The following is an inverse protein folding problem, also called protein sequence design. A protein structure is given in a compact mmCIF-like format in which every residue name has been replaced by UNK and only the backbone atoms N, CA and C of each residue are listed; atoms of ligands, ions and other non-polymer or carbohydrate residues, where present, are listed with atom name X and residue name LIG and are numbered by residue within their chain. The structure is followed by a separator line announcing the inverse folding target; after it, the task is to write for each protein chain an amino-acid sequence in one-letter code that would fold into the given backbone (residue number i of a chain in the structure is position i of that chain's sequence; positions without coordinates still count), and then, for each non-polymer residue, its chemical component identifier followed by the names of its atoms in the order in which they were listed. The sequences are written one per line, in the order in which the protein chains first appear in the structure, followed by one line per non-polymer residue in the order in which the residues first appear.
data_IF_638298936699
#
_entry.id   IF_638298936699
#
_cell.length_a   1.000
_cell.length_b   1.000
_cell.length_c   1.000
_cell.angle_alpha   90.00
_cell.angle_beta   90.00
_cell.angle_gamma   90.00
#
_symmetry.space_group_name_H-M   'P 1'
#
loop_
_entity.id
_entity.type
_entity.pdbx_description
1 polymer ?
#
# COMPACT_ATOMS: atom_id res chain seq x y z
N UNK A 1 23.78 7.33 -8.35
CA UNK A 1 24.20 6.04 -7.52
C UNK A 1 23.00 4.49 -8.22
N UNK A 2 23.38 3.65 -7.86
CA UNK A 2 23.10 2.31 -8.35
C UNK A 2 21.41 2.35 -8.19
N UNK A 3 20.59 2.43 -9.35
CA UNK A 3 18.89 2.20 -9.48
C UNK A 3 18.43 0.82 -8.57
N UNK A 4 19.27 0.16 -8.23
CA UNK A 4 18.81 -0.81 -7.31
C UNK A 4 20.07 -1.69 -6.57
N UNK A 5 19.30 -2.37 -5.15
CA UNK A 5 20.45 -3.12 -3.91
C UNK A 5 21.38 -3.43 -4.78
N UNK A 6 22.90 -3.36 -3.98
CA UNK A 6 24.22 -4.33 -4.29
C UNK A 6 23.77 -5.90 -4.05
N UNK A 7 23.56 -6.35 -3.08
CA UNK A 7 22.91 -7.26 -2.68
C UNK A 7 21.74 -8.66 -4.06
N UNK A 8 21.21 -7.61 -5.31
CA UNK A 8 20.95 -8.41 -6.41
C UNK A 8 21.94 -8.62 -7.24
N UNK A 9 23.00 -7.79 -7.04
CA UNK A 9 24.52 -8.69 -8.14
C UNK A 9 24.97 -9.88 -7.26
N UNK A 10 25.03 -9.43 -6.16
CA UNK A 10 25.55 -10.93 -5.14
C UNK A 10 24.42 -12.03 -5.64
N UNK A 11 23.56 -11.93 -5.92
CA UNK A 11 22.10 -13.02 -6.03
C UNK A 11 22.58 -13.35 -7.33
N UNK A 12 22.81 -12.13 -8.40
CA UNK A 12 23.24 -12.58 -9.97
C UNK A 12 24.57 -13.59 -10.16
N UNK A 13 25.79 -12.94 -9.38
CA UNK A 13 26.78 -14.07 -9.15
C UNK A 13 26.62 -15.18 -8.19
N UNK A 14 25.70 -15.85 -7.53
CA UNK A 14 25.11 -16.83 -7.04
C UNK A 14 26.42 -16.50 -5.56
N UNK A 15 26.63 -15.70 -5.08
CA UNK A 15 27.57 -15.09 -4.04
C UNK A 15 26.89 -14.90 -2.71
N UNK A 16 25.48 -14.81 -3.17
CA UNK A 16 24.72 -14.53 -1.70
C UNK A 16 24.38 -15.49 -0.60
N UNK A 17 25.62 -15.87 0.53
CA UNK A 17 25.69 -17.01 1.18
C UNK A 17 24.38 -16.68 2.22
N UNK A 18 24.37 -15.72 2.93
CA UNK A 18 22.79 -15.69 3.64
C UNK A 18 21.49 -16.48 3.62
N UNK A 19 21.52 -16.26 2.14
CA UNK A 19 19.71 -16.83 1.85
C UNK A 19 20.01 -18.11 1.49
N UNK A 20 18.52 -18.84 1.77
CA UNK A 20 18.86 -19.96 1.63
C UNK A 20 17.57 -20.08 0.64
N UNK A 21 17.34 -20.57 -0.62
CA UNK A 21 16.09 -21.25 -1.16
C UNK A 21 15.27 -22.34 -0.62
N UNK A 22 13.94 -21.58 -0.46
CA UNK A 22 13.17 -22.71 0.35
C UNK A 22 12.28 -23.48 -0.18
N UNK A 23 11.73 -22.66 -1.58
CA UNK A 23 10.71 -23.46 -2.42
C UNK A 23 10.48 -22.86 -3.47
N UNK A 24 9.98 -23.63 -4.60
CA UNK A 24 9.48 -23.41 -5.94
C UNK A 24 8.26 -23.93 -6.70
N UNK A 25 7.60 -22.84 -7.03
CA UNK A 25 6.17 -23.10 -7.72
C UNK A 25 6.09 -22.72 -9.30
N UNK A 26 5.74 -23.20 -10.41
CA UNK A 26 6.06 -22.40 -11.90
C UNK A 26 4.61 -21.49 -12.21
N UNK A 27 4.98 -20.32 -12.48
CA UNK A 27 4.18 -19.36 -13.11
C UNK A 27 4.17 -19.85 -14.58
N UNK A 28 2.36 -19.70 -14.95
CA UNK A 28 2.03 -19.27 -16.51
C UNK A 28 1.90 -18.32 -16.70
N UNK A 29 2.59 -17.48 -17.72
CA UNK A 29 2.55 -16.21 -18.53
C UNK A 29 2.17 -16.62 -20.08
N UNK A 30 1.18 -15.85 -19.94
CA UNK A 30 0.44 -16.33 -21.39
C UNK A 30 -0.19 -14.72 -22.54
N UNK A 31 -0.25 -13.50 -21.29
CA UNK A 31 -0.01 -12.34 -21.96
C UNK A 31 1.42 -12.01 -22.07
N UNK A 32 2.49 -12.28 -21.44
CA UNK A 32 4.05 -11.82 -21.35
C UNK A 32 3.57 -10.16 -20.60
N UNK A 33 2.78 -10.06 -20.29
CA UNK A 33 2.67 -8.80 -19.07
C UNK A 33 2.60 -9.35 -17.26
N UNK A 34 3.67 -8.96 -16.74
CA UNK A 34 3.51 -9.50 -15.10
C UNK A 34 2.90 -8.83 -14.47
N UNK A 35 2.16 -9.18 -13.06
CA UNK A 35 1.43 -8.44 -12.24
C UNK A 35 2.86 -8.91 -10.85
N UNK A 36 2.53 -8.30 -10.25
CA UNK A 36 3.10 -8.43 -8.85
C UNK A 36 1.76 -7.38 -7.77
N UNK A 37 1.28 -8.01 -6.90
CA UNK A 37 0.28 -7.13 -5.70
C UNK A 37 -0.01 -8.54 -4.42
N UNK A 38 -0.58 -7.99 -3.64
CA UNK A 38 -1.17 -8.99 -2.46
C UNK A 38 -2.44 -9.03 -3.57
N UNK A 39 -2.56 -10.59 -3.64
CA UNK A 39 -3.85 -11.70 -3.88
C UNK A 39 -4.72 -11.58 -3.92
N UNK A 40 -4.99 -10.92 -2.39
CA UNK A 40 -6.14 -11.07 -0.82
C UNK A 40 -6.88 -9.73 -1.22
N UNK A 41 -5.92 -8.98 -1.42
CA UNK A 41 -6.82 -7.38 -1.45
C UNK A 41 -6.71 -6.83 -2.74
N UNK A 42 -5.78 -6.46 -3.46
CA UNK A 42 -5.56 -5.79 -4.76
C UNK A 42 -5.63 -6.51 -6.14
N UNK A 43 -5.71 -7.82 -6.30
CA UNK A 43 -6.04 -8.56 -7.49
C UNK A 43 -6.69 -7.40 -8.33
N UNK A 44 -7.80 -7.38 -8.43
CA UNK A 44 -9.06 -7.07 -9.27
C UNK A 44 -8.68 -5.40 -9.84
N UNK A 45 -7.47 -4.71 -8.98
CA UNK A 45 -6.81 -3.58 -9.48
C UNK A 45 -5.51 -3.21 -9.37
N UNK A 46 -4.80 -4.24 -9.97
CA UNK A 46 -2.96 -4.37 -9.71
C UNK A 46 -2.81 -4.26 -11.33
N UNK A 47 -1.99 -3.36 -11.48
CA UNK A 47 -1.45 -3.02 -12.69
C UNK A 47 -0.08 -3.48 -13.16
N UNK A 48 -0.23 -4.03 -14.51
CA UNK A 48 0.94 -5.06 -14.52
C UNK A 48 2.39 -4.46 -15.35
N UNK A 49 3.58 -4.19 -14.90
CA UNK A 49 5.15 -4.04 -15.03
C UNK A 49 4.99 -3.84 -16.29
N UNK A 50 5.33 -2.18 -16.51
CA UNK A 50 5.79 -2.04 -18.03
C UNK A 50 6.05 -2.84 -18.90
N UNK A 51 7.25 -3.55 -18.63
CA UNK A 51 8.06 -4.47 -19.59
C UNK A 51 7.33 -5.81 -19.80
N UNK A 52 7.71 -5.94 -21.23
CA UNK A 52 7.14 -7.75 -21.82
C UNK A 52 7.83 -8.84 -20.93
N UNK A 53 7.34 -9.65 -20.47
CA UNK A 53 8.46 -10.67 -20.53
C UNK A 53 8.33 -12.10 -21.20
N UNK A 54 9.27 -12.80 -21.35
CA UNK A 54 8.42 -14.01 -22.61
C UNK A 54 7.84 -14.68 -22.20
N UNK A 55 6.64 -15.64 -22.90
CA UNK A 55 5.34 -16.58 -22.77
C UNK A 55 5.91 -17.77 -22.38
N UNK A 56 5.24 -18.21 -21.95
CA UNK A 56 5.52 -19.47 -20.97
C UNK A 56 5.51 -20.03 -19.54
N UNK A 57 6.06 -21.19 -19.64
CA UNK A 57 6.01 -21.42 -18.08
C UNK A 57 7.64 -21.05 -17.47
N UNK A 58 7.83 -20.88 -16.18
CA UNK A 58 9.04 -19.80 -15.64
C UNK A 58 8.59 -20.03 -14.20
N UNK A 59 9.84 -20.75 -13.73
CA UNK A 59 9.68 -21.31 -11.88
C UNK A 59 9.52 -19.82 -11.16
N UNK A 60 9.29 -19.76 -10.65
CA UNK A 60 8.89 -18.54 -9.28
C UNK A 60 9.30 -19.46 -8.06
N UNK A 61 10.70 -18.49 -7.52
CA UNK A 61 11.17 -19.39 -6.55
C UNK A 61 11.62 -18.28 -5.07
N UNK A 62 11.47 -18.64 -3.71
CA UNK A 62 11.62 -17.93 -2.40
C UNK A 62 12.99 -18.14 -1.95
N UNK A 63 13.54 -16.85 -1.28
CA UNK A 63 14.71 -16.97 -0.88
C UNK A 63 14.56 -16.70 0.63
N UNK A 64 14.94 -16.89 1.69
CA UNK A 64 14.84 -17.02 3.04
C UNK A 64 15.65 -16.35 3.69
N UNK A 65 15.61 -15.66 4.53
CA UNK A 65 16.87 -14.97 5.30
C UNK A 65 16.23 -15.23 6.66
N UNK A 66 16.93 -16.00 7.70
CA UNK A 66 16.86 -16.11 9.22
C UNK A 66 14.79 -16.09 9.76
N UNK A 67 14.71 -17.50 8.90
CA UNK A 67 13.03 -17.47 8.71
C UNK A 67 11.71 -16.98 7.90
N UNK A 68 12.12 -15.46 7.72
CA UNK A 68 11.53 -14.91 6.79
C UNK A 68 11.97 -14.94 5.61
N UNK A 69 10.95 -14.92 4.68
CA UNK A 69 11.10 -14.47 2.91
C UNK A 69 11.20 -13.05 3.00
N UNK A 70 12.73 -13.39 2.45
CA UNK A 70 13.75 -11.84 1.84
C UNK A 70 13.54 -11.37 0.27
N UNK A 71 13.37 -12.70 -0.56
CA UNK A 71 13.08 -12.73 -1.52
C UNK A 71 11.75 -13.49 -2.46
N UNK A 72 11.41 -12.97 -3.61
CA UNK A 72 10.72 -13.58 -4.47
C UNK A 72 11.12 -13.47 -6.10
N UNK A 73 11.62 -14.78 -6.53
CA UNK A 73 12.10 -14.38 -8.04
C UNK A 73 11.67 -15.36 -9.18
N UNK A 74 10.82 -14.69 -10.51
CA UNK A 74 10.78 -15.53 -11.42
C UNK A 74 11.63 -15.84 -12.01
N UNK A 75 12.38 -16.37 -13.21
CA UNK A 75 13.57 -16.60 -13.96
C UNK A 75 12.63 -17.05 -15.72
N UNK A 76 13.12 -16.09 -16.05
CA UNK A 76 12.48 -15.96 -17.57
C UNK A 76 13.23 -16.90 -18.60
N UNK A 77 14.26 -17.32 -18.19
CA UNK A 77 15.68 -17.96 -19.22
C UNK A 77 16.86 -18.14 -18.53
N UNK A 78 17.60 -18.22 -19.39
CA UNK A 78 18.97 -18.87 -18.72
C UNK A 78 20.16 -17.61 -19.98
N UNK A 79 20.59 -17.28 -18.99
CA UNK A 79 21.83 -16.30 -19.23
C UNK A 79 22.15 -15.97 -17.84
N UNK A 80 23.53 -14.52 -18.36
CA UNK A 80 24.15 -14.08 -17.17
C UNK A 80 23.26 -12.63 -17.34
N UNK A 81 23.03 -12.40 -15.36
CA UNK A 81 22.37 -10.78 -15.63
C UNK A 81 23.34 -10.04 -15.45
N UNK A 82 23.12 -8.86 -16.51
CA UNK A 82 24.16 -7.85 -16.82
C UNK A 82 23.95 -6.40 -15.74
N UNK A 83 22.79 -6.06 -15.55
CA UNK A 83 22.41 -4.97 -15.19
C UNK A 83 21.08 -5.18 -14.61
N UNK A 84 20.49 -4.58 -13.14
CA UNK A 84 19.50 -4.29 -12.16
C UNK A 84 18.96 -2.95 -12.63
N UNK A 85 17.36 -2.88 -12.83
CA UNK A 85 16.68 -1.59 -12.81
C UNK A 85 15.54 -1.73 -12.34
N UNK A 86 14.55 -0.81 -11.76
CA UNK A 86 14.06 -1.03 -10.72
C UNK A 86 12.41 -1.72 -11.91
N UNK A 87 11.52 -2.43 -11.57
CA UNK A 87 10.39 -2.71 -12.11
C UNK A 87 9.21 -1.66 -11.84
N UNK A 88 8.86 -1.24 -12.89
CA UNK A 88 7.80 0.09 -13.16
C UNK A 88 6.39 0.23 -13.75
N UNK A 89 5.15 0.45 -12.87
CA UNK A 89 4.44 0.22 -13.85
C UNK A 89 4.19 1.38 -14.83
N UNK A 90 3.10 1.29 -15.69
CA UNK A 90 2.82 2.38 -16.89
C UNK A 90 2.65 3.92 -15.97
N UNK A 91 3.31 4.73 -16.64
CA UNK A 91 3.26 6.27 -15.63
C UNK A 91 3.96 6.34 -14.38
N UNK A 92 4.97 5.37 -13.85
CA UNK A 92 5.86 5.46 -13.22
C UNK A 92 7.33 6.23 -13.66
N UNK A 93 7.40 6.56 -14.76
CA UNK A 93 8.67 6.66 -15.27
C UNK A 93 9.31 7.70 -14.63
N UNK A 94 8.86 8.72 -14.14
CA UNK A 94 9.47 9.59 -13.20
C UNK A 94 9.63 10.10 -11.73
N UNK A 95 8.67 8.78 -11.24
CA UNK A 95 8.79 8.44 -9.37
C UNK A 95 10.40 8.54 -9.23
N UNK A 96 10.79 9.09 -8.32
CA UNK A 96 12.14 9.02 -7.76
C UNK A 96 11.84 8.03 -6.81
N UNK A 97 13.13 7.87 -6.61
CA UNK A 97 13.34 5.81 -5.49
C UNK A 97 12.75 4.68 -6.33
N UNK A 98 12.14 3.83 -5.48
CA UNK A 98 11.91 2.40 -6.20
C UNK A 98 10.40 2.12 -5.82
N UNK A 99 9.16 2.40 -6.72
CA UNK A 99 7.96 2.31 -6.41
C UNK A 99 7.91 0.87 -6.38
N UNK A 100 6.60 0.23 -5.11
CA UNK A 100 7.00 -0.97 -4.64
C UNK A 100 5.24 -0.96 -4.85
N UNK A 101 4.69 -2.38 -5.02
CA UNK A 101 3.32 -3.23 -4.45
C UNK A 101 3.13 -3.12 -2.89
N UNK A 102 1.72 -2.53 -2.93
CA UNK A 102 1.59 -2.52 -1.76
C UNK A 102 1.30 -4.16 -1.17
N UNK A 103 1.55 -4.70 0.33
CA UNK A 103 0.91 -5.58 0.98
C UNK A 103 -0.20 -5.56 1.61
N UNK A 104 -0.99 -6.45 2.42
CA UNK A 104 -2.22 -6.33 3.64
C UNK A 104 -2.69 -7.01 3.80
N UNK A 105 -2.06 -8.60 3.49
CA UNK A 105 -2.32 -9.62 3.98
C UNK A 105 -1.44 -10.69 4.72
N UNK A 106 0.23 -9.79 4.12
CA UNK A 106 1.50 -10.37 3.93
C UNK A 106 1.67 -11.36 3.52
N UNK A 107 1.03 -11.39 2.27
CA UNK A 107 1.16 -11.75 0.95
C UNK A 107 1.25 -11.30 -0.16
N UNK A 108 2.23 -12.16 -1.03
CA UNK A 108 2.48 -11.06 -2.12
C UNK A 108 2.49 -12.44 -3.50
N UNK A 109 2.45 -11.85 -4.53
CA UNK A 109 1.85 -12.94 -5.64
C UNK A 109 2.71 -12.24 -6.82
N UNK A 110 2.91 -13.65 -7.57
CA UNK A 110 3.55 -13.15 -9.04
C UNK A 110 2.04 -14.11 -10.17
N UNK A 111 1.89 -12.51 -11.09
CA UNK A 111 0.45 -13.02 -11.86
C UNK A 111 0.15 -13.04 -12.94
N UNK A 112 0.10 -13.42 -14.05
CA UNK A 112 -0.04 -12.82 -15.55
C UNK A 112 -1.29 -12.43 -15.33
N UNK A 113 -1.11 -11.10 -16.34
CA UNK A 113 -1.96 -10.01 -16.33
C UNK A 113 -3.80 -10.26 -17.30
N UNK A 114 -3.56 -11.65 -18.08
CA UNK A 114 -4.91 -11.94 -18.45
C UNK A 114 -5.40 -13.01 -17.32
N UNK A 115 -5.03 -12.94 -16.54
CA UNK A 115 -5.78 -13.61 -15.17
C UNK A 115 -6.20 -12.76 -14.01
N UNK A 116 -5.66 -11.56 -14.04
CA UNK A 116 -6.35 -10.41 -13.26
C UNK A 116 -7.56 -10.26 -14.19
N UNK A 117 -7.18 -9.56 -15.37
CA UNK A 117 -8.20 -8.85 -16.31
C UNK A 117 -9.38 -10.29 -16.31
N UNK A 118 -9.44 -11.43 -16.08
CA UNK A 118 -10.51 -12.24 -16.14
C UNK A 118 -11.07 -12.62 -14.89
N UNK A 119 -10.23 -12.51 -13.97
CA UNK A 119 -10.78 -12.48 -12.48
C UNK A 119 -11.65 -11.31 -12.27
N UNK A 120 -11.13 -10.19 -12.07
CA UNK A 120 -11.42 -8.83 -12.01
C UNK A 120 -13.29 -8.60 -12.63
N UNK A 121 -12.80 -9.36 -14.47
CA UNK A 121 -14.46 -9.44 -15.13
C UNK A 121 -15.43 -10.60 -13.89
N UNK A 122 -15.07 -11.43 -13.91
CA UNK A 122 -15.91 -12.61 -13.23
C UNK A 122 -16.44 -11.74 -11.90
N UNK A 123 -15.55 -10.98 -11.03
CA UNK A 123 -16.12 -10.57 -9.43
C UNK A 123 -16.93 -9.25 -10.04
N UNK A 124 -16.87 -8.55 -11.00
CA UNK A 124 -17.14 -8.01 -11.42
C UNK A 124 -18.76 -8.24 -12.42
N UNK A 125 -19.21 -9.34 -12.45
CA UNK A 125 -20.38 -10.09 -13.23
C UNK A 125 -20.57 -10.87 -11.75
N UNK A 126 -20.15 -11.21 -10.87
CA UNK A 126 -20.48 -11.06 -9.65
C UNK A 126 -21.60 -10.57 -8.66
N UNK A 127 -20.61 -9.21 -8.63
CA UNK A 127 -21.23 -8.11 -7.87
C UNK A 127 -22.68 -7.53 -8.94
N UNK A 128 -22.84 -7.29 -9.83
CA UNK A 128 -24.17 -7.52 -10.51
C UNK A 128 -25.08 -8.12 -10.40
N UNK A 129 -24.76 -9.52 -10.40
CA UNK A 129 -25.34 -10.46 -10.20
C UNK A 129 -26.04 -10.39 -8.28
N UNK A 130 -25.25 -9.79 -7.71
CA UNK A 130 -25.76 -9.38 -5.87
C UNK A 130 -26.64 -8.70 -6.18
N UNK A 131 -26.45 -7.44 -6.72
CA UNK A 131 -26.60 -5.93 -6.56
C UNK A 131 -28.40 -6.25 -7.31
N UNK A 132 -28.67 -7.03 -8.31
CA UNK A 132 -29.98 -7.14 -8.97
C UNK A 132 -30.82 -8.36 -8.16
N UNK A 133 -30.16 -9.17 -7.12
CA UNK A 133 -30.80 -9.88 -6.43
C UNK A 133 -31.57 -8.66 -5.44
N UNK A 134 -30.79 -8.24 -4.29
CA UNK A 134 -30.97 -7.00 -3.85
C UNK A 134 -31.86 -6.27 -3.95
N UNK A 135 -31.77 -5.83 -5.49
CA UNK A 135 -33.03 -4.89 -5.92
C UNK A 135 -34.01 -5.48 -5.78
N UNK A 136 -34.25 -6.95 -6.21
CA UNK A 136 -35.41 -7.54 -6.51
C UNK A 136 -35.78 -7.81 -5.13
N UNK A 137 -35.41 -7.89 -3.92
CA UNK A 137 -35.94 -8.06 -2.56
C UNK A 137 -36.47 -6.55 -1.89
N UNK A 138 -36.02 -5.19 -2.68
CA UNK A 138 -36.63 -4.47 -2.12
C UNK A 138 -35.80 -3.71 -1.25
N UNK A 139 -34.09 -4.72 -1.03
CA UNK A 139 -32.90 -3.77 -0.08
C UNK A 139 -32.14 -2.67 -1.51
N UNK A 140 -31.66 -1.72 -0.97
CA UNK A 140 -30.73 -0.81 -1.81
C UNK A 140 -29.20 -1.58 -1.56
N UNK A 141 -29.30 -2.33 -3.39
CA UNK A 141 -28.13 -2.29 -3.78
C UNK A 141 -26.36 -1.12 -3.18
N UNK A 142 -26.90 -0.04 -2.59
CA UNK A 142 -26.08 0.71 -1.91
C UNK A 142 -25.92 0.81 -0.48
N UNK A 143 -26.63 -0.34 -0.19
CA UNK A 143 -26.28 -0.65 1.62
C UNK A 143 -25.40 -1.41 1.82
N UNK A 144 -24.04 -0.85 2.51
CA UNK A 144 -22.96 -1.27 2.44
C UNK A 144 -22.97 -3.29 2.99
N UNK A 145 -23.95 -3.17 4.14
CA UNK A 145 -23.87 -4.04 5.02
C UNK A 145 -24.94 -5.04 4.40
N UNK A 146 -25.68 -4.79 3.29
CA UNK A 146 -26.46 -5.91 2.41
C UNK A 146 -25.69 -6.63 1.81
N UNK A 147 -25.28 -5.30 1.17
CA UNK A 147 -24.24 -5.95 -0.13
C UNK A 147 -23.27 -6.55 0.20
N UNK A 148 -22.30 -6.38 1.41
CA UNK A 148 -21.20 -7.93 1.85
C UNK A 148 -21.75 -8.80 2.36
N UNK A 149 -22.60 -8.78 3.26
CA UNK A 149 -23.57 -9.75 3.26
C UNK A 149 -24.06 -10.97 2.31
N UNK A 150 -24.41 -10.00 1.39
CA UNK A 150 -25.06 -10.98 -0.03
C UNK A 150 -23.98 -11.18 -1.03
N UNK A 151 -22.72 -10.14 -1.13
CA UNK A 151 -21.59 -11.02 -1.69
C UNK A 151 -20.98 -11.71 -1.05
N UNK A 152 -20.71 -11.91 -0.13
CA UNK A 152 -20.40 -13.44 0.44
C UNK A 152 -21.02 -14.12 1.16
N UNK A 153 -22.78 -14.44 0.90
CA UNK A 153 -23.38 -15.16 0.55
C UNK A 153 -23.32 -15.87 -1.09
N UNK A 154 -22.98 -14.62 -1.78
CA UNK A 154 -22.99 -15.37 -3.20
C UNK A 154 -21.94 -15.89 -3.81
N UNK A 155 -20.87 -15.24 -3.08
CA UNK A 155 -19.12 -16.35 -3.18
C UNK A 155 -19.86 -17.19 -2.26
N UNK A 156 -20.38 -17.56 -1.34
CA UNK A 156 -20.29 -18.94 -0.62
C UNK A 156 -21.73 -19.44 -1.42
N UNK A 157 -22.30 -19.44 -2.50
CA UNK A 157 -23.16 -20.08 -3.50
C UNK A 157 -22.04 -20.51 -4.76
N UNK A 158 -21.27 -19.26 -4.87
CA UNK A 158 -20.12 -20.05 -5.74
C UNK A 158 -19.58 -21.16 -5.05
N UNK A 159 -18.85 -21.04 -3.66
CA UNK A 159 -18.29 -21.55 -2.68
C UNK A 159 -17.87 -23.62 -3.21
N UNK A 160 -18.15 -23.66 -4.16
CA UNK A 160 -17.36 -24.99 -4.45
C UNK A 160 -15.78 -24.66 -4.71
N UNK A 161 -15.48 -23.34 -5.53
CA UNK A 161 -14.42 -23.10 -5.94
C UNK A 161 -14.06 -21.84 -5.85
N UNK A 162 -13.95 -21.18 -4.56
CA UNK A 162 -12.74 -19.53 -4.09
C UNK A 162 -11.41 -19.92 -3.95
N UNK A 163 -11.06 -20.02 -4.89
CA UNK A 163 -9.47 -20.60 -5.31
C UNK A 163 -8.15 -19.86 -4.22
N UNK A 164 -8.65 -18.92 -3.67
CA UNK A 164 -8.02 -18.07 -2.95
C UNK A 164 -7.90 -18.19 -1.46
N UNK A 165 -9.35 -18.44 -1.11
CA UNK A 165 -10.16 -18.97 0.39
C UNK A 165 -8.56 -19.90 1.22
N UNK A 166 -7.91 -20.88 0.39
CA UNK A 166 -7.44 -21.81 1.09
C UNK A 166 -6.01 -20.92 1.00
N UNK A 167 -5.54 -19.96 0.83
CA UNK A 167 -4.12 -19.23 0.46
C UNK A 167 -3.67 -19.02 2.09
N UNK A 168 -3.58 -18.61 2.94
CA UNK A 168 -3.49 -18.54 3.86
C UNK A 168 -2.83 -19.27 4.78
N UNK A 169 -3.93 -20.23 4.60
CA UNK A 169 -3.31 -21.85 5.26
C UNK A 169 -2.35 -22.52 4.92
N UNK A 170 -2.17 -21.98 2.99
CA UNK A 170 -1.32 -22.94 2.57
C UNK A 170 -0.15 -22.66 2.57
N UNK A 171 -0.07 -21.23 2.66
CA UNK A 171 1.14 -20.78 3.03
C UNK A 171 1.68 -20.85 4.54
N UNK A 172 0.95 -21.20 5.23
CA UNK A 172 1.00 -21.55 6.60
C UNK A 172 1.69 -23.10 6.97
N UNK A 173 1.49 -23.46 5.71
CA UNK A 173 2.92 -24.90 5.65
C UNK A 173 3.65 -25.27 4.01
N UNK A 174 3.83 -24.06 3.19
CA UNK A 174 4.12 -23.83 2.07
C UNK A 174 5.03 -22.16 2.33
N UNK A 175 5.83 -22.21 1.68
CA UNK A 175 6.78 -20.65 1.32
C UNK A 175 6.29 -20.67 0.24
N UNK A 176 5.93 -21.01 -0.49
CA UNK A 176 5.51 -20.68 -2.02
C UNK A 176 4.01 -21.47 -2.77
N UNK A 177 2.83 -21.05 -3.27
CA UNK A 177 1.82 -21.71 -3.61
C UNK A 177 1.51 -21.53 -4.96
N UNK A 178 1.13 -22.47 -5.81
CA UNK A 178 0.49 -22.18 -7.06
C UNK A 178 -0.80 -22.33 -7.11
N UNK A 179 -1.64 -21.27 -7.19
CA UNK A 179 -3.22 -21.54 -7.48
C UNK A 179 -3.67 -20.96 -8.53
N UNK A 180 -4.73 -22.20 -9.12
CA UNK A 180 -5.39 -22.11 -10.05
C UNK A 180 -6.16 -21.40 -10.45
N UNK A 181 -6.57 -20.40 -11.12
CA UNK A 181 -7.47 -19.18 -11.32
C UNK A 181 -8.16 -19.52 -13.03
N UNK A 182 -8.96 -18.99 -12.82
CA UNK A 182 -9.76 -18.62 -14.76
C UNK A 182 -8.59 -18.07 -15.57
N UNK A 183 -8.62 -18.94 -16.81
CA UNK A 183 -6.85 -18.28 -17.05
C UNK A 183 -6.02 -18.37 -17.38
N UNK A 184 -5.21 -18.90 -16.24
CA UNK A 184 -4.11 -18.85 -15.75
C UNK A 184 -3.59 -19.68 -14.15
N UNK A 185 -2.27 -19.74 -13.54
CA UNK A 185 -2.70 -19.52 -11.94
C UNK A 185 -1.80 -18.57 -11.89
N UNK A 186 -1.78 -18.16 -10.48
CA UNK A 186 -1.19 -17.19 -9.95
C UNK A 186 0.09 -17.84 -8.71
N UNK A 187 0.85 -17.44 -8.25
CA UNK A 187 1.80 -17.79 -7.68
C UNK A 187 2.20 -16.89 -6.61
N UNK A 188 1.62 -17.16 -5.03
CA UNK A 188 1.55 -16.73 -3.79
C UNK A 188 3.28 -17.17 -2.70
N UNK A 189 3.23 -16.36 -2.74
CA UNK A 189 4.40 -16.05 -1.30
C UNK A 189 4.73 -14.95 0.11
N UNK A 190 4.89 -15.88 1.11
CA UNK A 190 4.80 -14.83 2.22
C UNK A 190 5.83 -13.21 2.18
N UNK A 191 5.85 -12.37 2.60
CA UNK A 191 6.07 -10.90 2.04
C UNK A 191 7.06 -11.08 3.78
N UNK A 192 8.16 -10.72 3.59
CA UNK A 192 9.18 -11.17 4.41
C UNK A 192 8.60 -10.57 6.07
N UNK A 193 8.42 -9.70 7.18
CA UNK A 193 8.17 -9.25 7.88
C UNK A 193 6.49 -8.97 7.94
N UNK A 194 5.33 -9.06 6.74
CA UNK A 194 4.76 -8.79 6.73
C UNK A 194 3.94 -7.41 5.78
N UNK A 195 3.08 -7.21 6.30
CA UNK A 195 2.60 -5.88 5.11
C UNK A 195 3.39 -5.06 5.05
N UNK A 196 3.42 -3.96 4.17
CA UNK A 196 4.27 -2.76 3.49
C UNK A 196 4.11 -2.72 2.28
N UNK A 197 5.06 -2.05 1.65
CA UNK A 197 5.47 -1.87 0.21
C UNK A 197 6.98 -2.18 -0.30
N UNK A 198 6.53 -3.20 -1.33
CA UNK A 198 7.70 -3.83 -1.16
C UNK A 198 8.29 -3.51 -3.23
N UNK A 199 9.27 -2.89 -3.58
CA UNK A 199 9.91 -3.26 -5.02
C UNK A 199 10.57 -4.10 -5.48
N UNK A 200 9.76 -3.91 -6.98
CA UNK A 200 10.42 -5.21 -7.61
C UNK A 200 11.72 -4.55 -8.59
N UNK A 201 12.72 -5.47 -9.30
CA UNK A 201 13.78 -5.54 -10.36
C UNK A 201 14.04 -6.32 -11.21
N UNK A 202 14.21 -5.76 -12.29
CA UNK A 202 14.18 -6.37 -13.89
C UNK A 202 15.85 -7.15 -13.56
N UNK A 203 16.03 -7.72 -13.91
CA UNK A 203 17.30 -8.67 -13.94
C UNK A 203 17.81 -8.81 -15.71
N UNK A 204 18.36 -7.74 -16.26
CA UNK A 204 18.76 -8.10 -17.58
C UNK A 204 19.95 -8.72 -17.67
N UNK A 205 19.41 -8.90 -19.25
CA UNK A 205 21.13 -10.27 -19.50
C UNK A 205 21.32 -8.90 -21.19
N UNK A 206 22.03 -9.30 -22.31
CA UNK A 206 22.67 -8.93 -23.08
C UNK A 206 21.37 -8.21 -24.00
N UNK A 207 21.66 -7.04 -24.55
CA UNK A 207 20.23 -6.13 -25.37
C UNK A 207 19.12 -5.61 -24.49
N UNK A 208 19.52 -5.97 -22.96
CA UNK A 208 18.84 -4.96 -22.23
C UNK A 208 16.67 -6.66 -22.06
N UNK A 209 17.35 -7.88 -22.68
CA UNK A 209 16.14 -8.63 -22.51
C UNK A 209 16.17 -9.16 -20.62
N UNK A 210 14.95 -9.06 -20.61
CA UNK A 210 14.33 -9.70 -18.93
C UNK A 210 14.83 -10.48 -18.94
N UNK A 211 15.70 -11.58 -18.08
CA UNK A 211 16.11 -12.55 -17.68
C UNK A 211 15.18 -13.40 -16.33
N UNK A 212 15.08 -12.21 -15.13
CA UNK A 212 14.41 -11.92 -14.03
C UNK A 212 13.49 -11.29 -13.48
N UNK A 213 12.34 -11.18 -12.77
CA UNK A 213 11.63 -10.12 -12.05
C UNK A 213 12.19 -10.89 -10.40
N UNK A 214 12.48 -10.16 -9.71
CA UNK A 214 12.97 -9.84 -8.26
C UNK A 214 12.03 -8.90 -7.29
N UNK A 215 10.91 -9.50 -6.33
CA UNK A 215 10.68 -8.35 -5.64
C UNK A 215 11.75 -8.98 -4.14
N UNK A 216 12.10 -7.57 -3.64
CA UNK A 216 12.91 -7.49 -2.36
C UNK A 216 11.83 -6.94 -1.16
N UNK A 217 12.27 -7.42 -0.50
CA UNK A 217 11.47 -7.71 1.00
C UNK A 217 12.06 -6.82 2.32
N UNK A 218 13.15 -6.26 1.96
CA UNK A 218 13.62 -5.10 2.19
C UNK A 218 14.53 -5.85 3.74
N UNK A 219 14.71 -7.33 3.57
CA UNK A 219 15.34 -7.95 4.63
C UNK A 219 17.19 -7.99 4.37
N UNK A 220 17.48 -7.90 3.02
CA UNK A 220 18.63 -7.78 2.61
C UNK A 220 19.69 -6.38 2.55
N UNK A 221 20.52 -6.63 2.86
CA UNK A 221 21.10 -5.11 3.02
C UNK A 221 21.34 -4.28 4.19
N UNK A 222 20.48 -4.83 5.12
CA UNK A 222 21.21 -4.34 6.89
C UNK A 222 22.50 -5.02 7.20
N UNK A 223 23.06 -4.32 8.12
CA UNK A 223 24.62 -4.45 8.76
C UNK A 223 24.19 -5.51 9.57
N UNK A 224 24.78 -6.61 9.84
CA UNK A 224 24.45 -7.72 10.64
C UNK A 224 24.68 -7.51 12.18
N UNK A 225 24.25 -6.02 12.70
CA UNK A 225 24.45 -5.91 14.53
C UNK A 225 23.83 -4.98 14.63
N UNK A 226 22.23 -5.02 14.40
CA UNK A 226 21.58 -4.39 15.50
C UNK A 226 20.47 -5.31 16.59
N UNK A 227 21.27 -6.33 16.96
CA UNK A 227 20.70 -7.05 18.21
C UNK A 227 20.61 -6.22 19.51
N UNK A 228 19.69 -6.09 19.63
CA UNK A 228 19.12 -5.67 21.40
C UNK A 228 20.22 -4.85 21.80
N UNK A 229 19.45 -3.21 21.74
CA UNK A 229 20.37 -2.54 22.81
C UNK A 229 19.03 -2.39 23.55
N UNK A 230 18.90 -2.71 24.85
CA UNK A 230 18.39 -2.25 25.97
C UNK A 230 18.31 -0.90 25.70
N UNK A 231 17.10 -0.42 26.39
CA UNK A 231 16.74 1.08 26.58
C UNK A 231 17.76 1.44 27.81
N UNK A 232 18.78 2.56 27.84
CA UNK A 232 18.96 2.85 29.42
C UNK A 232 18.52 4.46 29.08
N UNK A 233 16.91 5.02 29.83
CA UNK A 233 17.35 6.14 29.99
C UNK A 233 18.42 7.10 30.60
N UNK A 234 18.28 8.15 30.00
CA UNK A 234 19.31 9.69 30.58
C UNK A 234 19.09 10.81 29.63
N UNK A 235 17.85 11.48 30.26
CA UNK A 235 17.76 12.96 29.90
C UNK A 235 18.81 13.96 29.97
N UNK A 236 19.89 14.92 29.55
CA UNK A 236 19.78 15.80 29.96
C UNK A 236 19.25 17.31 30.28
N UNK A 237 19.23 18.30 31.17
CA UNK A 237 17.82 18.89 31.65
C UNK A 237 18.12 20.72 30.42
N UNK A 238 17.19 21.11 30.61
CA UNK A 238 16.16 22.82 29.91
C UNK A 238 17.26 23.56 30.54
N UNK A 239 17.55 24.66 29.17
CA UNK A 239 17.93 25.46 29.56
C UNK A 239 17.76 27.44 28.63
N UNK A 240 17.06 26.47 27.30
CA UNK A 240 17.09 27.43 26.18
C UNK A 240 15.52 28.33 25.64
N UNK A 241 14.75 27.74 26.63
CA UNK A 241 12.76 28.08 25.97
C UNK A 241 12.67 29.53 26.24
N UNK A 242 13.23 29.98 27.65
CA UNK A 242 12.46 31.23 28.50
C UNK A 242 12.44 32.49 27.24
N UNK A 243 13.41 32.52 26.48
CA UNK A 243 13.81 34.10 25.64
C UNK A 243 13.14 34.54 24.53
N UNK A 244 11.95 33.10 24.05
CA UNK A 244 11.20 33.49 22.88
C UNK A 244 9.71 33.68 23.09
N UNK A 245 8.87 33.33 24.43
CA UNK A 245 7.61 33.48 24.63
C UNK A 245 7.11 35.54 25.20
N UNK A 246 8.06 36.06 24.92
CA UNK A 246 8.10 37.32 25.27
C UNK A 246 7.71 37.95 23.84
N UNK A 247 8.32 37.87 23.13
CA UNK A 247 7.94 38.99 21.82
C UNK A 247 7.16 38.51 20.72
N UNK A 248 5.98 37.74 21.14
CA UNK A 248 4.58 37.05 19.81
C UNK A 248 2.92 37.57 21.03
N UNK A 249 3.36 38.37 21.81
CA UNK A 249 1.98 38.44 22.91
C UNK A 249 1.51 39.99 22.65
N UNK A 250 1.86 40.33 21.54
CA UNK A 250 1.26 42.60 21.59
C UNK A 250 0.75 42.59 20.08
N UNK A 251 0.28 41.97 19.13
CA UNK A 251 -0.53 41.86 18.22
C UNK A 251 -1.15 40.63 17.71
N UNK A 252 -2.85 41.35 18.29
CA UNK A 252 -3.97 40.73 17.37
C UNK A 252 -4.68 40.33 18.35
N UNK A 253 -5.04 41.15 19.19
CA UNK A 253 -6.72 40.85 19.69
C UNK A 253 -7.52 41.52 18.54
N UNK A 254 -8.54 41.31 18.55
CA UNK A 254 -9.66 41.62 17.96
C UNK A 254 -11.08 40.69 17.84
N UNK A 255 -11.96 39.92 18.87
CA UNK A 255 -12.87 39.38 19.10
C UNK A 255 -14.07 40.61 18.57
N UNK A 256 -15.18 40.47 18.07
CA UNK A 256 -16.59 40.55 17.84
C UNK A 256 -17.27 40.51 16.56
N UNK A 257 -18.14 39.44 17.09
CA UNK A 257 -19.94 39.43 15.88
C UNK A 257 -19.15 39.58 13.94
N UNK A 258 -20.24 38.59 14.37
CA UNK A 258 -21.23 38.61 13.14
C UNK A 258 -21.54 37.44 12.53
N UNK A 259 -23.20 36.35 13.60
CA UNK A 259 -24.34 35.75 13.24
C UNK A 259 -24.76 36.33 11.87
N UNK A 260 -24.81 35.62 10.48
CA UNK A 260 -26.43 36.04 9.86
C UNK A 260 -26.06 34.79 8.56
N UNK A 261 -26.03 33.24 8.55
CA UNK A 261 -26.12 32.92 7.83
C UNK A 261 -26.81 32.65 6.52
N UNK A 262 -27.27 33.84 5.74
CA UNK A 262 -28.63 34.37 4.47
C UNK A 262 -27.76 34.84 3.11
N UNK A 263 -25.92 34.75 4.07
CA UNK A 263 -25.66 35.58 2.98
C UNK A 263 -24.67 34.59 1.31
N UNK A 264 -24.83 33.78 1.57
CA UNK A 264 -23.58 32.67 0.57
C UNK A 264 -24.72 32.46 -0.64
N UNK A 265 -26.01 32.48 -0.53
CA UNK A 265 -26.61 31.77 -1.76
C UNK A 265 -26.94 33.58 -2.43
N UNK A 266 -26.66 34.14 -2.11
CA UNK A 266 -27.09 35.53 -2.85
C UNK A 266 -25.62 35.97 -3.61
N UNK A 267 -24.29 35.58 -2.72
CA UNK A 267 -23.05 36.11 -3.68
C UNK A 267 -22.92 34.80 -4.98
N UNK A 268 -23.69 33.62 -4.68
CA UNK A 268 -23.84 32.64 -5.66
C UNK A 268 -24.58 33.06 -6.95
N UNK A 269 -25.72 33.33 -6.25
CA UNK A 269 -26.35 34.17 -7.86
C UNK A 269 -25.77 35.31 -8.61
N UNK A 270 -25.04 36.32 -7.57
CA UNK A 270 -24.35 37.22 -8.89
C UNK A 270 -22.75 37.17 -8.69
N UNK A 271 -22.90 35.24 -8.80
CA UNK A 271 -21.44 35.53 -9.38
C UNK A 271 -21.42 34.34 -10.78
N UNK A 272 -22.31 34.29 -10.95
CA UNK A 272 -23.35 33.55 -12.50
C UNK A 272 -22.98 31.83 -12.36
N UNK A 273 -22.56 31.34 -11.10
CA UNK A 273 -22.36 30.26 -11.01
C UNK A 273 -22.70 28.76 -11.38
N UNK A 274 -23.11 28.65 -12.57
CA UNK A 274 -24.39 27.68 -12.67
C UNK A 274 -23.85 26.32 -12.14
N UNK A 275 -24.60 25.37 -11.25
CA UNK A 275 -24.29 24.10 -10.53
C UNK A 275 -24.41 23.54 -11.75
N UNK A 276 -22.75 22.47 -11.97
CA UNK A 276 -23.01 21.52 -12.64
C UNK A 276 -24.08 20.29 -12.06
N UNK A 277 -24.28 19.10 -12.45
CA UNK A 277 -24.54 18.00 -12.26
C UNK A 277 -23.73 17.32 -11.04
N UNK A 278 -23.75 16.92 -10.18
CA UNK A 278 -23.40 16.02 -9.22
C UNK A 278 -23.51 14.80 -10.08
N UNK A 279 -22.49 14.18 -10.14
CA UNK A 279 -21.69 12.27 -10.05
C UNK A 279 -21.61 11.86 -8.87
N UNK A 280 -23.19 11.05 -8.37
CA UNK A 280 -22.68 10.05 -7.32
C UNK A 280 -22.24 8.89 -7.25
N UNK A 281 -20.84 8.56 -7.56
CA UNK A 281 -20.87 7.31 -6.85
C UNK A 281 -19.73 7.48 -5.30
N UNK A 282 -20.56 7.31 -4.59
CA UNK A 282 -19.83 6.86 -3.44
C UNK A 282 -19.40 5.72 -2.89
N UNK A 283 -18.71 5.41 -3.28
CA UNK A 283 -17.39 4.00 -2.84
C UNK A 283 -17.98 4.61 -1.40
N UNK A 284 -17.37 3.07 -0.43
CA UNK A 284 -17.32 3.20 0.81
C UNK A 284 -16.12 3.74 1.13
N UNK A 285 -15.72 3.94 2.35
CA UNK A 285 -14.35 4.93 2.97
C UNK A 285 -13.26 3.81 2.65
N UNK A 286 -12.46 3.84 1.74
CA UNK A 286 -11.16 3.46 1.06
C UNK A 286 -10.44 2.73 2.51
N UNK A 287 -9.50 1.58 2.65
CA UNK A 287 -9.34 0.75 3.27
C UNK A 287 -7.84 1.36 4.36
N UNK A 288 -7.38 2.09 3.13
CA UNK A 288 -6.41 2.87 3.23
C UNK A 288 -7.31 4.49 4.35
N UNK A 289 -8.53 5.02 3.96
CA UNK A 289 -9.11 5.86 4.76
C UNK A 289 -9.27 5.20 6.28
N UNK A 290 -9.82 4.18 6.20
CA UNK A 290 -9.89 3.22 7.63
C UNK A 290 -8.67 3.23 8.30
N UNK A 291 -7.56 3.00 7.65
CA UNK A 291 -6.20 2.57 8.45
C UNK A 291 -5.74 4.21 8.82
N UNK A 292 -5.83 5.41 8.07
CA UNK A 292 -5.60 6.64 8.43
C UNK A 292 -6.34 7.24 9.56
N UNK A 293 -7.64 6.67 9.43
CA UNK A 293 -8.49 7.04 10.41
C UNK A 293 -7.87 6.53 11.33
N UNK A 294 -7.85 5.03 12.16
CA UNK A 294 -7.11 4.62 13.05
C UNK A 294 -5.88 4.72 13.86
N UNK A 295 -5.26 4.59 12.59
CA UNK A 295 -3.87 6.06 13.33
C UNK A 295 -4.02 6.94 13.68
N UNK A 296 -4.77 7.89 13.51
CA UNK A 296 -4.98 9.20 14.01
C UNK A 296 -5.73 9.04 15.53
N UNK A 297 -6.85 7.92 15.12
CA UNK A 297 -7.17 7.54 16.64
C UNK A 297 -6.31 7.04 17.71
N UNK A 298 -5.47 6.43 17.26
CA UNK A 298 -4.34 6.02 17.95
C UNK A 298 -3.60 6.83 18.59
N UNK A 299 -3.24 7.92 18.07
CA UNK A 299 -2.43 9.48 18.48
C UNK A 299 -3.12 10.22 19.12
N UNK A 300 -4.44 10.12 19.00
CA UNK A 300 -5.16 10.94 20.05
C UNK A 300 -5.37 10.26 21.13
N UNK A 301 -5.40 8.63 21.61
CA UNK A 301 -5.26 8.08 22.39
C UNK A 301 -4.23 7.70 23.17
N UNK A 302 -3.02 7.66 22.47
CA UNK A 302 -1.47 7.81 22.90
C UNK A 302 -1.20 9.60 23.06
N UNK A 303 -2.46 10.44 23.38
CA UNK A 303 -2.03 11.85 23.56
C UNK A 303 -1.02 12.23 22.66
N UNK A 304 -0.38 11.42 21.20
CA UNK A 304 0.35 12.23 20.67
C UNK A 304 0.20 13.28 20.40
N UNK A 305 -1.22 13.47 19.56
CA UNK A 305 -1.96 14.41 18.67
C UNK A 305 -3.46 15.25 19.63
N UNK A 306 -3.37 16.51 19.76
CA UNK A 306 -5.25 16.98 20.36
C UNK A 306 -5.45 17.34 19.31
N UNK A 307 -7.53 17.18 19.32
CA UNK A 307 -8.05 17.39 18.05
C UNK A 307 -8.97 18.62 18.73
N UNK A 308 -9.20 19.83 18.17
CA UNK A 308 -9.97 20.48 18.68
C UNK A 308 -11.92 20.00 19.16
N UNK A 309 -12.51 20.65 20.42
CA UNK A 309 -13.57 20.15 20.38
C UNK A 309 -15.09 20.06 18.82
N UNK A 310 -15.22 19.18 18.57
CA UNK A 310 -16.10 18.97 17.90
C UNK A 310 -15.38 18.54 16.47
N UNK A 311 -14.16 18.47 16.04
CA UNK A 311 -13.59 17.97 14.59
C UNK A 311 -14.44 16.75 14.50
N UNK A 312 -14.57 16.80 13.12
CA UNK A 312 -15.42 15.68 12.52
C UNK A 312 -13.93 15.04 11.81
N UNK A 313 -13.55 13.82 12.65
CA UNK A 313 -12.87 12.66 12.58
C UNK A 313 -12.42 11.81 11.17
N UNK A 314 -13.62 11.46 10.71
CA UNK A 314 -14.21 11.17 9.44
C UNK A 314 -13.38 12.19 8.27
N UNK A 315 -13.52 13.33 8.39
CA UNK A 315 -13.18 14.89 7.41
C UNK A 315 -11.61 14.90 7.88
N UNK A 316 -11.24 14.71 8.78
CA UNK A 316 -9.70 14.92 8.98
C UNK A 316 -8.92 13.53 8.68
N UNK A 317 -9.37 12.55 8.99
CA UNK A 317 -8.63 11.45 8.24
C UNK A 317 -8.56 11.78 6.41
N UNK A 318 -9.57 12.22 5.75
CA UNK A 318 -9.36 12.15 4.07
C UNK A 318 -8.42 13.12 3.96
N UNK A 319 -8.65 14.29 4.82
CA UNK A 319 -7.16 15.69 4.40
C UNK A 319 -6.06 14.57 5.23
N UNK A 320 -5.81 14.09 5.73
CA UNK A 320 -4.71 13.36 6.04
C UNK A 320 -4.20 12.19 5.46
N UNK A 321 -4.92 11.23 4.98
CA UNK A 321 -4.70 9.96 3.96
C UNK A 321 -4.59 11.08 2.83
N UNK A 322 -5.19 11.89 2.17
CA UNK A 322 -4.79 12.96 0.75
C UNK A 322 -3.15 13.11 1.23
N UNK A 323 -2.63 13.87 2.36
CA UNK A 323 -1.26 14.22 2.27
C UNK A 323 -0.65 12.98 2.82
N UNK A 324 -0.64 11.83 3.17
CA UNK A 324 -0.22 10.95 3.13
C UNK A 324 0.29 10.65 1.58
N UNK A 325 -0.92 10.45 0.70
CA UNK A 325 -0.59 10.15 -0.75
C UNK A 325 0.46 10.94 -1.60
N UNK A 326 -0.10 12.40 -1.06
CA UNK A 326 1.19 13.15 -1.64
C UNK A 326 2.63 13.57 -1.43
N UNK A 327 2.84 12.45 -0.03
CA UNK A 327 3.91 12.23 0.49
C UNK A 327 4.49 10.91 -0.36
N UNK A 328 4.03 10.16 -0.87
CA UNK A 328 4.59 8.91 -1.15
C UNK A 328 5.77 9.10 -1.90
N UNK A 329 6.93 7.79 -1.95
CA UNK A 329 8.19 8.57 -2.41
C UNK A 329 8.88 9.24 -1.14
N UNK A 330 8.72 9.50 -0.47
CA UNK A 330 9.23 10.40 0.28
C UNK A 330 10.18 9.40 1.20
N UNK A 331 11.44 10.09 1.67
CA UNK A 331 12.26 8.61 2.57
C UNK A 331 11.95 8.89 4.00
N UNK A 332 11.58 10.26 4.83
CA UNK A 332 11.08 10.52 5.88
C UNK A 332 9.36 11.39 5.97
N UNK A 333 8.52 10.77 5.94
CA UNK A 333 7.51 11.20 5.80
C UNK A 333 6.90 12.20 7.49
N UNK A 334 7.65 11.67 8.68
CA UNK A 334 7.20 12.45 10.02
C UNK A 334 7.09 13.59 10.18
N UNK A 335 8.40 14.73 9.48
CA UNK A 335 8.24 15.80 9.49
C UNK A 335 7.77 16.45 8.90
N UNK A 336 7.37 16.23 7.76
CA UNK A 336 6.34 16.41 6.79
C UNK A 336 4.88 16.48 7.35
N UNK A 337 4.87 15.68 8.14
CA UNK A 337 3.15 15.52 8.72
C UNK A 337 3.46 16.48 10.11
N UNK A 338 4.23 16.18 10.30
CA UNK A 338 4.42 16.70 11.62
C UNK A 338 3.85 18.38 11.55
N UNK A 339 4.66 19.37 10.44
CA UNK A 339 4.32 20.34 9.91
C UNK A 339 3.32 20.31 9.37
N UNK A 340 2.50 19.80 8.78
CA UNK A 340 1.24 19.27 8.22
C UNK A 340 0.13 19.80 9.50
N UNK A 341 0.16 18.54 10.52
CA UNK A 341 -0.77 18.71 11.63
C UNK A 341 -0.71 20.14 12.48
N UNK A 342 0.56 20.35 12.72
CA UNK A 342 0.63 22.39 13.18
C UNK A 342 -0.14 22.88 12.28
N UNK A 343 -0.16 22.92 11.04
CA UNK A 343 -1.07 23.93 9.77
C UNK A 343 -1.97 23.77 10.20
N UNK A 344 -3.10 22.32 10.62
CA UNK A 344 -4.31 22.08 10.61
C UNK A 344 -5.12 22.77 11.89
N UNK A 345 -6.35 23.88 11.81
CA UNK A 345 -7.10 24.37 12.52
C UNK A 345 -8.13 23.19 13.03
N UNK A 346 -7.90 21.93 12.47
CA UNK A 346 -8.39 20.64 13.41
C UNK A 346 -7.77 20.26 14.74
N UNK A 347 -6.16 20.62 14.36
CA UNK A 347 -5.92 19.84 15.36
C UNK A 347 -4.81 21.11 16.71
N UNK A 348 -5.37 21.09 18.10
CA UNK A 348 -4.95 21.65 18.98
C UNK A 348 -3.82 22.12 19.24
N UNK A 349 -2.96 20.35 19.54
CA UNK A 349 -1.51 20.44 19.56
C UNK A 349 -1.22 19.30 18.90
N UNK A 350 0.34 19.11 19.10
CA UNK A 350 1.38 18.11 18.60
C UNK A 350 2.01 17.68 19.31
N UNK A 351 1.93 16.54 20.40
CA UNK A 351 2.94 15.95 21.53
C UNK A 351 4.22 15.49 21.07
N UNK A 352 3.97 14.91 20.12
CA UNK A 352 4.84 13.63 18.97
C UNK A 352 5.80 14.39 18.39
N UNK A 353 7.09 13.65 18.01
CA UNK A 353 7.74 14.21 17.69
C UNK A 353 7.71 13.89 16.45
N UNK A 354 9.01 14.11 15.26
CA UNK A 354 8.87 13.46 14.08
C UNK A 354 9.64 12.34 14.03
N UNK A 355 10.27 11.96 14.83
CA UNK A 355 10.38 10.83 14.81
C UNK A 355 9.45 9.68 15.26
N UNK A 356 9.04 9.83 16.33
CA UNK A 356 7.54 9.20 16.82
C UNK A 356 6.44 8.61 15.68
N UNK A 357 6.08 10.13 15.43
CA UNK A 357 5.06 10.10 14.07
C UNK A 357 5.91 9.07 12.77
N UNK A 358 7.30 9.50 12.30
CA UNK A 358 7.39 8.61 11.23
C UNK A 358 7.59 7.07 12.02
N UNK A 359 8.05 6.64 13.31
CA UNK A 359 7.78 5.43 13.05
C UNK A 359 6.35 4.83 13.66
N UNK A 360 5.21 5.25 13.50
CA UNK A 360 4.36 5.14 13.56
C UNK A 360 3.60 4.92 12.09
N UNK A 361 4.05 5.93 10.96
CA UNK A 361 3.46 5.73 9.64
C UNK A 361 4.52 4.81 8.73
N UNK A 362 5.47 3.64 9.60
CA UNK A 362 6.39 2.64 9.15
C UNK A 362 5.46 0.93 9.43
N UNK A 363 4.36 1.44 10.49
CA UNK A 363 3.80 0.53 11.07
C UNK A 363 2.69 0.02 10.30
#
# INVERSE_FOLDING_TARGET
MSDAPEWLTQLAAGSLEEVSEIGSEPLRVTSGRLVACDPLVFLTGADPFAREVPKGKHDVRVGELEGETAYAIVRFGKGKITKWEVARCPGEEDVEGWPGYGVDSGIGCFVDHDVVTKYAADEEALSAKVAAKLAEEGVDPTDVIAYHAALEEGRAELAGDDPLAALERSLSHQPVVSVELPGGNLVAFQSGVGDGVYASFWGLGARGKALALVTDFGLLGRPASAGAAEEDDDEPEDDELGALEKELGDELSLEDDLGDLRGLDALAAALGIQAEPEPETRQGPSPLFLQSRDLLKSWVKAEKIELEEGVNLDAFAEAFLEKLVSLSGQRRPGAHIAEWLLERAEVADVYASDDELEEDLRR
#
